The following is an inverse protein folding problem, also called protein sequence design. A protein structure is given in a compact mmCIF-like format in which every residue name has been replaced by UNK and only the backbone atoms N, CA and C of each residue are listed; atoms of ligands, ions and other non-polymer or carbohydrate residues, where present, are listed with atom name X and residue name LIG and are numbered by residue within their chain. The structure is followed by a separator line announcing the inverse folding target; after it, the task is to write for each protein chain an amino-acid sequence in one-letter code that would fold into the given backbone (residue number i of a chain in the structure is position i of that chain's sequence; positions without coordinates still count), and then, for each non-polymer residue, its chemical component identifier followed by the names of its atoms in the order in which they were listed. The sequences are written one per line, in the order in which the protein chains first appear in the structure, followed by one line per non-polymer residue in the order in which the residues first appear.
data_IF_032355186771
#
_entry.id   IF_032355186771
#
_cell.length_a   1.000
_cell.length_b   1.000
_cell.length_c   1.000
_cell.angle_alpha   90.00
_cell.angle_beta   90.00
_cell.angle_gamma   90.00
#
_symmetry.space_group_name_H-M   'P 1'
#
loop_
_entity.id
_entity.type
_entity.pdbx_description
1 polymer ?
#
# COMPACT_ATOMS: atom_id res chain seq x y z
N UNK A 1 20.64 19.42 -24.45
CA UNK A 1 20.64 19.24 -23.40
C UNK A 1 19.23 18.85 -23.84
N UNK A 2 18.57 17.89 -22.71
CA UNK A 2 16.68 17.49 -23.31
C UNK A 2 17.43 15.84 -23.42
N UNK A 3 16.96 15.42 -21.60
CA UNK A 3 16.86 13.45 -21.56
C UNK A 3 16.56 13.41 -19.71
N UNK A 4 16.07 14.41 -19.37
CA UNK A 4 15.55 13.95 -17.68
C UNK A 4 14.41 13.62 -17.29
N UNK A 5 13.16 14.20 -18.39
CA UNK A 5 12.23 14.82 -17.75
C UNK A 5 10.87 13.11 -18.23
N UNK A 6 11.67 12.25 -18.63
CA UNK A 6 10.87 11.00 -18.79
C UNK A 6 10.43 10.28 -17.99
N UNK A 7 11.95 9.85 -17.32
CA UNK A 7 11.55 8.66 -16.50
C UNK A 7 11.10 8.58 -15.21
N UNK A 8 11.27 9.95 -14.58
CA UNK A 8 9.91 9.91 -13.23
C UNK A 8 8.99 10.05 -13.35
N UNK A 9 8.47 10.52 -14.71
CA UNK A 9 6.82 10.27 -15.14
C UNK A 9 6.31 9.09 -15.22
N UNK A 10 6.90 8.14 -16.12
CA UNK A 10 6.99 6.80 -15.47
C UNK A 10 7.10 5.92 -14.12
N UNK A 11 7.91 6.00 -13.95
CA UNK A 11 7.67 5.92 -12.50
C UNK A 11 7.50 5.84 -11.46
N UNK A 12 6.29 7.08 -11.44
CA UNK A 12 5.20 7.75 -10.09
C UNK A 12 4.19 7.11 -11.05
N UNK A 13 3.91 7.01 -12.07
CA UNK A 13 2.43 5.81 -12.87
C UNK A 13 2.88 4.80 -12.42
N UNK A 14 3.23 3.78 -12.52
CA UNK A 14 4.18 2.74 -12.15
C UNK A 14 3.62 2.33 -10.41
N UNK A 15 4.25 3.53 -9.51
CA UNK A 15 4.19 3.49 -8.20
C UNK A 15 2.42 3.77 -7.76
N UNK A 16 1.98 4.52 -8.65
CA UNK A 16 0.41 4.82 -8.52
C UNK A 16 -0.46 3.54 -8.77
N UNK A 17 -0.08 2.97 -9.96
CA UNK A 17 -1.14 1.82 -10.01
C UNK A 17 -0.91 0.55 -9.33
N UNK A 18 0.78 0.45 -8.81
CA UNK A 18 0.79 -0.80 -7.64
C UNK A 18 -0.25 -0.19 -6.18
N UNK A 19 -0.22 1.26 -5.81
CA UNK A 19 -0.70 2.03 -4.47
C UNK A 19 -2.25 1.19 -4.75
N UNK A 20 -2.58 1.37 -6.20
CA UNK A 20 -3.56 1.33 -6.81
C UNK A 20 -4.55 -0.38 -6.60
N UNK A 21 -3.60 -1.08 -7.33
CA UNK A 21 -3.50 -2.30 -6.58
C UNK A 21 -3.75 -2.91 -5.32
N UNK A 22 -3.04 -2.36 -4.60
CA UNK A 22 -3.14 -2.82 -2.90
C UNK A 22 -4.49 -1.87 -2.70
N UNK A 23 -4.71 -0.99 -2.95
CA UNK A 23 -6.34 -0.25 -2.68
C UNK A 23 -7.25 -1.10 -3.74
N UNK A 24 -7.33 -1.48 -4.43
CA UNK A 24 -8.53 -2.88 -4.71
C UNK A 24 -8.38 -3.87 -3.72
N UNK A 25 -7.29 -4.53 -3.75
CA UNK A 25 -7.33 -6.24 -2.75
C UNK A 25 -8.20 -5.19 -1.49
N UNK A 26 -7.14 -4.53 -0.85
CA UNK A 26 -7.67 -4.33 0.45
C UNK A 26 -9.70 -4.07 0.37
N UNK A 27 -10.31 -3.28 -0.88
CA UNK A 27 -11.70 -3.12 -0.92
C UNK A 27 -12.21 -4.35 -0.83
N UNK A 28 -11.74 -4.90 -1.67
CA UNK A 28 -12.13 -6.95 -1.84
C UNK A 28 -12.04 -7.37 -0.53
N UNK A 29 -11.67 -7.09 0.32
CA UNK A 29 -11.31 -7.77 1.77
C UNK A 29 -12.18 -6.77 2.30
N UNK A 30 -13.04 -6.22 2.10
CA UNK A 30 -14.12 -5.23 3.14
C UNK A 30 -14.74 -6.26 3.94
N UNK A 31 -14.97 -7.27 4.03
CA UNK A 31 -15.84 -7.77 4.92
C UNK A 31 -15.17 -8.45 5.80
N UNK A 32 -13.66 -8.98 5.80
CA UNK A 32 -13.02 -9.76 6.72
C UNK A 32 -12.77 -8.12 7.62
N UNK A 33 -12.55 -7.14 6.85
CA UNK A 33 -12.44 -5.89 8.10
C UNK A 33 -13.13 -5.28 8.89
N UNK A 34 -14.48 -5.66 8.38
CA UNK A 34 -15.54 -5.29 9.54
C UNK A 34 -16.13 -6.56 10.24
N UNK A 35 -15.75 -7.99 9.70
CA UNK A 35 -16.04 -9.16 10.66
C UNK A 35 -15.42 -8.99 12.34
N UNK A 36 -16.61 -9.24 13.42
CA UNK A 36 -16.10 -9.19 14.72
C UNK A 36 -15.83 -10.56 14.70
N UNK A 37 -16.06 -11.60 13.81
CA UNK A 37 -15.49 -13.09 14.13
C UNK A 37 -14.25 -13.22 13.86
N UNK A 38 -13.26 -12.47 13.43
CA UNK A 38 -11.96 -12.60 13.28
C UNK A 38 -10.93 -11.63 14.27
N UNK A 39 -10.60 -11.94 14.52
CA UNK A 39 -9.29 -11.21 16.25
C UNK A 39 -8.40 -10.59 14.93
N UNK A 40 -8.35 -9.19 15.69
CA UNK A 40 -7.29 -8.19 15.49
C UNK A 40 -6.40 -8.39 14.36
N UNK A 41 -5.37 -9.30 15.54
CA UNK A 41 -4.19 -10.19 14.88
C UNK A 41 -4.19 -10.77 13.83
N UNK A 42 -5.56 -11.18 13.57
CA UNK A 42 -5.39 -12.00 12.25
C UNK A 42 -5.66 -10.99 11.05
N UNK A 43 -6.32 -10.25 10.90
CA UNK A 43 -6.65 -9.31 10.47
C UNK A 43 -5.37 -7.93 9.83
N UNK A 44 -4.91 -8.01 11.18
CA UNK A 44 -3.07 -7.28 10.45
C UNK A 44 -2.10 -8.40 9.79
N UNK A 45 -2.31 -9.77 9.80
CA UNK A 45 -1.46 -10.90 9.75
C UNK A 45 -1.87 -10.86 8.04
N UNK A 46 -3.36 -11.07 7.49
CA UNK A 46 -3.84 -10.76 6.23
C UNK A 46 -3.38 -9.53 5.40
N UNK A 47 -3.53 -8.26 5.90
CA UNK A 47 -2.81 -7.25 5.73
C UNK A 47 -1.49 -7.34 5.17
N UNK A 48 -0.83 -7.90 6.15
CA UNK A 48 0.78 -7.70 6.00
C UNK A 48 1.08 -9.19 5.03
N UNK A 49 0.61 -10.05 4.97
CA UNK A 49 0.80 -11.11 4.30
C UNK A 49 0.47 -10.31 2.56
N UNK A 50 -0.92 -9.72 2.36
CA UNK A 50 -1.30 -9.45 0.98
C UNK A 50 -0.88 -7.87 0.45
N UNK A 51 -1.02 -7.19 1.28
CA UNK A 51 -0.79 -5.75 0.84
C UNK A 51 0.62 -5.13 1.46
N UNK A 52 1.32 -5.24 2.35
CA UNK A 52 2.69 -5.11 2.55
C UNK A 52 3.42 -5.62 2.13
N UNK A 53 3.28 -7.01 1.51
CA UNK A 53 4.49 -7.63 0.28
C UNK A 53 4.95 -6.66 -1.19
N UNK A 54 3.58 -6.42 -1.55
CA UNK A 54 3.41 -5.43 -2.89
C UNK A 54 4.15 -4.27 -2.65
N UNK A 55 3.84 -3.37 -1.42
CA UNK A 55 4.30 -2.21 -1.00
C UNK A 55 5.98 -2.35 -1.03
N UNK A 56 6.39 -3.34 -0.35
CA UNK A 56 8.04 -3.65 0.25
C UNK A 56 8.47 -4.41 -1.19
N UNK A 57 7.73 -4.82 -1.63
CA UNK A 57 8.71 -5.69 -3.30
C UNK A 57 8.73 -4.78 -3.87
N UNK A 58 7.99 -3.30 -3.96
CA UNK A 58 8.02 -2.67 -4.88
C UNK A 58 8.78 -1.31 -4.84
N UNK A 59 9.27 -1.39 -3.35
CA UNK A 59 9.89 -0.28 -2.16
C UNK A 59 11.45 -0.55 -2.75
N UNK A 60 11.73 -2.05 -2.18
CA UNK A 60 13.17 -2.85 -2.64
C UNK A 60 13.53 -2.71 -4.01
N UNK A 61 12.45 -2.99 -5.05
CA UNK A 61 13.33 -3.08 -6.51
C UNK A 61 13.41 -2.19 -7.14
N UNK A 62 13.06 -0.74 -6.17
CA UNK A 62 13.08 0.68 -7.53
C UNK A 62 13.76 1.48 -6.52
N UNK A 63 14.42 2.44 -7.08
CA UNK A 63 14.90 3.15 -6.56
C UNK A 63 13.69 4.41 -6.02
N UNK A 64 13.36 3.99 -4.68
CA UNK A 64 12.50 4.82 -3.95
C UNK A 64 12.75 6.60 -3.68
N UNK A 65 12.07 7.24 -4.06
CA UNK A 65 12.28 8.93 -3.62
C UNK A 65 11.18 9.18 -2.47
N UNK A 66 11.94 9.36 -1.52
CA UNK A 66 11.22 9.93 -0.18
C UNK A 66 9.36 10.09 -0.48
N UNK A 67 9.28 11.27 -1.62
CA UNK A 67 8.18 10.89 -1.69
C UNK A 67 6.87 9.79 -2.01
N UNK A 68 7.46 9.17 -2.51
CA UNK A 68 6.81 7.19 -2.89
C UNK A 68 6.85 6.99 -1.48
N UNK A 69 7.89 6.73 -0.64
CA UNK A 69 7.80 6.41 0.55
C UNK A 69 6.85 6.82 1.33
N UNK A 70 6.72 8.45 1.46
CA UNK A 70 5.55 9.05 2.00
C UNK A 70 4.12 8.48 1.67
N UNK A 71 3.75 8.31 0.38
CA UNK A 71 2.62 8.16 -0.03
C UNK A 71 2.28 6.68 0.00
N UNK A 72 3.31 5.60 0.31
CA UNK A 72 2.92 4.38 0.79
C UNK A 72 2.84 4.29 2.31
N UNK A 73 3.35 4.91 3.34
CA UNK A 73 3.33 4.88 4.57
C UNK A 73 2.44 5.64 5.43
N UNK A 74 1.64 6.76 4.19
CA UNK A 74 0.35 7.06 4.53
C UNK A 74 -1.18 6.24 4.64
N UNK A 75 -0.77 5.56 3.27
CA UNK A 75 -1.71 4.29 2.67
C UNK A 75 -1.55 3.61 3.86
N UNK A 76 -0.05 2.89 4.46
CA UNK A 76 -0.39 1.55 5.39
C UNK A 76 -1.22 1.67 6.45
N UNK A 77 -0.65 3.39 7.32
CA UNK A 77 -1.22 3.76 8.72
C UNK A 77 -2.76 4.37 7.95
N UNK A 78 -3.18 4.52 7.21
CA UNK A 78 -4.91 4.44 7.47
C UNK A 78 -5.49 3.19 7.50
N UNK A 79 -4.90 2.60 6.16
CA UNK A 79 -5.44 1.13 6.31
C UNK A 79 -5.14 0.21 8.23
N UNK A 80 -4.31 0.59 8.51
CA UNK A 80 -3.83 0.27 9.83
C UNK A 80 -4.99 0.58 11.06
N UNK A 81 -4.85 1.62 11.06
CA UNK A 81 -6.04 2.57 11.67
C UNK A 81 -7.43 1.64 11.86
N UNK A 82 -7.58 1.88 10.50
CA UNK A 82 -8.95 1.02 10.28
C UNK A 82 -8.91 -0.44 10.57
N UNK A 83 -8.15 -1.05 10.70
CA UNK A 83 -8.20 -2.53 11.35
C UNK A 83 -7.93 -2.28 12.64
N UNK A 84 -7.30 -1.67 13.24
CA UNK A 84 -7.42 -1.53 14.34
C UNK A 84 -8.25 -0.88 15.03
N UNK A 85 -9.17 -0.26 14.29
CA UNK A 85 -10.27 0.43 15.35
C UNK A 85 -10.10 2.36 15.95
N UNK A 86 -8.29 2.70 15.33
CA UNK A 86 -8.65 3.79 15.99
C UNK A 86 -8.60 4.52 15.04
N UNK A 87 -9.14 6.18 15.76
CA UNK A 87 -9.86 7.25 15.11
C UNK A 87 -8.30 7.93 15.13
#
# INVERSE_FOLDING_TARGET
MGSIIDEHSGFNADVNAWIGKARAAYLQLKNIWKSKQLSTNTKVRIFNTNVKIVLLYAAETWRTTKAITQKIQVFNNSCLRKILQIH
#
